data_IF_782782424696
#
_entry.id   IF_782782424696
#
_cell.length_a   1.000
_cell.length_b   1.000
_cell.length_c   1.000
_cell.angle_alpha   90.00
_cell.angle_beta   90.00
_cell.angle_gamma   90.00
#
_symmetry.space_group_name_H-M   'P 1'
#
loop_
_entity.id
_entity.type
_entity.pdbx_description
1 polymer ?
#
# COMPACT_ATOMS: atom_id res chain seq x y z
N UNK A 1 -6.07 -8.46 -27.49
CA UNK A 1 -5.24 -7.92 -29.09
C UNK A 1 -5.88 -7.89 -30.16
N UNK A 2 -5.97 -9.60 -30.60
CA UNK A 2 -6.66 -9.69 -31.85
C UNK A 2 -7.84 -9.17 -32.04
N UNK A 3 -8.87 -9.31 -30.96
CA UNK A 3 -10.48 -8.69 -31.16
C UNK A 3 -10.43 -7.29 -31.61
N UNK A 4 -9.24 -6.31 -31.06
CA UNK A 4 -9.07 -4.71 -31.69
C UNK A 4 -8.48 -4.63 -32.96
N UNK A 5 -7.12 -5.09 -33.39
CA UNK A 5 -6.10 -5.54 -33.86
C UNK A 5 -5.75 -6.61 -34.96
N UNK A 6 -7.33 -7.02 -35.83
CA UNK A 6 -6.75 -8.40 -36.48
C UNK A 6 -5.89 -8.86 -37.30
N UNK A 7 -4.89 -7.59 -37.69
CA UNK A 7 -4.01 -7.33 -38.49
C UNK A 7 -2.77 -7.75 -37.58
N UNK A 8 -2.58 -7.56 -36.22
CA UNK A 8 -1.93 -8.82 -35.29
C UNK A 8 -1.29 -9.60 -35.68
N UNK A 9 -0.25 -10.26 -36.67
CA UNK A 9 -0.03 -11.61 -36.77
C UNK A 9 0.89 -11.97 -35.67
N UNK A 10 1.23 -11.62 -34.53
CA UNK A 10 1.73 -12.01 -33.15
C UNK A 10 0.80 -12.55 -32.30
N UNK A 11 -0.36 -11.96 -32.11
CA UNK A 11 -1.62 -12.05 -31.48
C UNK A 11 -2.35 -13.21 -32.25
N UNK A 12 -2.25 -13.15 -33.37
CA UNK A 12 -3.09 -14.25 -34.75
C UNK A 12 -1.78 -15.71 -34.30
N UNK A 13 -0.58 -15.94 -34.22
CA UNK A 13 -0.29 -16.89 -34.39
C UNK A 13 -0.01 -17.37 -32.70
N UNK A 14 -0.10 -16.39 -31.69
CA UNK A 14 -0.22 -17.31 -30.19
C UNK A 14 -1.40 -17.81 -30.33
N UNK A 15 -2.20 -17.32 -30.91
CA UNK A 15 -4.17 -18.17 -30.49
C UNK A 15 -3.98 -19.37 -31.19
N UNK A 16 -3.19 -19.60 -32.26
CA UNK A 16 -3.27 -20.41 -33.64
C UNK A 16 -2.38 -21.43 -32.76
N UNK A 17 -1.11 -21.41 -32.06
CA UNK A 17 -0.42 -22.16 -31.03
C UNK A 17 -0.93 -22.59 -29.87
N UNK A 18 -2.16 -22.34 -29.67
CA UNK A 18 -2.98 -22.27 -27.61
C UNK A 18 -3.53 -22.99 -28.05
N UNK A 19 -4.48 -23.95 -26.66
CA UNK A 19 -5.71 -24.66 -26.72
C UNK A 19 -6.76 -23.60 -27.46
N UNK A 20 -6.68 -22.74 -27.26
CA UNK A 20 -7.45 -21.64 -27.34
C UNK A 20 -8.07 -21.46 -29.48
N UNK A 21 -6.95 -21.73 -30.02
CA UNK A 21 -6.85 -21.78 -31.18
C UNK A 21 -8.30 -23.28 -31.51
N UNK A 22 -7.92 -24.39 -30.97
CA UNK A 22 -8.77 -25.69 -30.90
C UNK A 22 -10.17 -24.81 -30.83
N UNK A 23 -10.74 -23.75 -29.43
CA UNK A 23 -11.73 -23.48 -29.43
C UNK A 23 -12.26 -22.62 -29.95
N UNK A 24 -11.72 -21.67 -31.00
CA UNK A 24 -12.06 -20.79 -31.79
C UNK A 24 -12.35 -21.84 -33.20
N UNK A 25 -11.53 -22.24 -33.67
CA UNK A 25 -11.31 -22.94 -34.60
C UNK A 25 -10.44 -22.72 -35.70
N UNK A 26 -9.53 -21.62 -34.85
CA UNK A 26 -7.66 -21.27 -35.56
C UNK A 26 -7.28 -21.71 -35.48
N UNK A 27 -6.82 -22.17 -36.45
CA UNK A 27 -5.43 -22.98 -37.22
C UNK A 27 -4.06 -22.26 -37.46
N UNK A 28 -3.17 -22.68 -37.55
CA UNK A 28 -1.74 -21.95 -38.08
C UNK A 28 -1.61 -21.26 -39.54
N UNK A 29 -2.62 -22.56 -40.25
CA UNK A 29 -2.49 -22.37 -41.79
C UNK A 29 -3.48 -21.31 -41.94
N UNK A 30 -3.96 -20.32 -40.90
CA UNK A 30 -4.97 -19.07 -41.22
C UNK A 30 -4.26 -17.70 -40.86
N UNK A 31 -3.14 -18.37 -40.10
CA UNK A 31 -2.28 -17.04 -39.31
C UNK A 31 -2.25 -16.24 -40.92
N UNK A 32 -2.10 -14.69 -40.85
CA UNK A 32 -1.72 -13.66 -41.99
C UNK A 32 -2.75 -13.53 -42.87
N UNK A 33 -4.01 -14.45 -42.91
CA UNK A 33 -5.36 -14.39 -43.70
C UNK A 33 -6.05 -13.00 -43.02
N UNK A 34 -6.11 -12.00 -43.82
CA UNK A 34 -7.13 -10.62 -43.21
C UNK A 34 -8.43 -11.24 -43.12
N UNK A 35 -8.95 -11.54 -43.62
CA UNK A 35 -10.71 -11.87 -43.84
C UNK A 35 -10.95 -12.57 -42.75
N UNK A 36 -10.05 -14.38 -43.11
CA UNK A 36 -10.43 -14.92 -41.58
C UNK A 36 -9.91 -14.29 -39.94
N UNK A 37 -8.93 -13.54 -40.27
CA UNK A 37 -8.56 -12.78 -38.82
C UNK A 37 -9.36 -11.78 -38.17
N UNK A 38 -10.58 -10.98 -39.37
CA UNK A 38 -11.53 -10.59 -39.26
C UNK A 38 -12.41 -10.59 -38.80
N UNK A 39 -13.07 -12.01 -39.06
CA UNK A 39 -14.09 -12.96 -38.86
C UNK A 39 -13.69 -13.44 -37.07
N UNK A 40 -12.56 -13.77 -36.69
CA UNK A 40 -12.49 -14.45 -35.56
C UNK A 40 -12.23 -12.70 -34.70
N UNK A 41 -11.97 -11.88 -35.16
CA UNK A 41 -11.92 -10.41 -34.00
C UNK A 41 -13.19 -9.89 -33.86
N UNK A 42 -14.57 -10.48 -34.71
CA UNK A 42 -15.70 -10.11 -34.31
C UNK A 42 -16.69 -10.81 -33.52
N UNK A 43 -16.06 -11.67 -34.22
CA UNK A 43 -16.88 -13.35 -33.18
C UNK A 43 -16.21 -12.70 -31.38
N UNK A 44 -15.28 -12.62 -31.45
CA UNK A 44 -14.53 -12.62 -30.41
C UNK A 44 -15.18 -11.32 -29.35
N UNK A 45 -15.23 -10.16 -30.18
CA UNK A 45 -15.80 -9.03 -30.08
C UNK A 45 -17.59 -9.00 -29.46
N UNK A 46 -18.27 -10.14 -30.63
CA UNK A 46 -19.64 -9.93 -30.37
C UNK A 46 -19.93 -11.30 -28.74
N UNK A 47 -18.73 -12.12 -28.65
CA UNK A 47 -19.07 -12.93 -27.48
C UNK A 47 -18.67 -12.16 -26.07
N UNK A 48 -17.40 -11.16 -26.62
CA UNK A 48 -17.30 -10.30 -25.06
C UNK A 48 -18.52 -9.19 -24.93
N UNK A 49 -19.28 -8.84 -25.81
CA UNK A 49 -20.16 -7.47 -25.36
C UNK A 49 -21.73 -8.28 -25.40
N UNK A 50 -21.98 -9.80 -25.33
CA UNK A 50 -22.94 -10.73 -25.36
C UNK A 50 -22.96 -11.26 -24.30
N UNK A 51 -21.80 -12.00 -23.94
CA UNK A 51 -21.80 -13.17 -22.95
C UNK A 51 -21.14 -11.95 -21.71
N UNK A 52 -20.56 -11.27 -21.66
CA UNK A 52 -19.73 -10.54 -20.95
C UNK A 52 -18.00 -10.93 -20.88
N UNK A 53 -17.41 -10.06 -20.29
CA UNK A 53 -16.07 -10.82 -19.85
C UNK A 53 -15.46 -11.75 -18.85
N UNK A 54 -16.46 -11.37 -18.15
CA UNK A 54 -16.38 -12.77 -17.04
C UNK A 54 -16.52 -13.87 -17.71
N UNK A 55 -17.78 -13.79 -18.33
CA UNK A 55 -18.37 -15.51 -19.21
C UNK A 55 -17.17 -15.54 -20.00
N UNK A 56 -17.07 -14.77 -20.99
CA UNK A 56 -15.98 -15.55 -21.99
C UNK A 56 -14.74 -16.22 -21.80
N UNK A 57 -14.16 -15.11 -20.34
CA UNK A 57 -12.59 -15.42 -19.89
C UNK A 57 -13.06 -16.61 -18.91
N UNK A 58 -13.76 -17.29 -18.35
CA UNK A 58 -14.29 -18.18 -17.62
C UNK A 58 -14.02 -19.48 -18.83
N UNK A 59 -14.86 -19.82 -20.08
CA UNK A 59 -15.22 -20.58 -20.87
C UNK A 59 -13.45 -20.57 -21.16
N UNK A 60 -13.04 -19.87 -21.75
CA UNK A 60 -11.69 -20.04 -21.85
C UNK A 60 -10.42 -20.72 -21.15
N UNK A 61 -10.92 -20.24 -19.94
CA UNK A 61 -10.03 -20.84 -18.54
C UNK A 61 -10.49 -22.13 -18.45
N UNK A 62 -11.71 -22.87 -18.53
CA UNK A 62 -12.35 -24.06 -18.83
C UNK A 62 -11.59 -24.95 -19.92
N UNK A 63 -11.86 -24.39 -21.02
CA UNK A 63 -10.95 -24.67 -22.22
C UNK A 63 -9.16 -25.26 -21.92
N UNK A 64 -8.81 -24.23 -21.11
CA UNK A 64 -7.15 -24.55 -20.22
C UNK A 64 -7.11 -25.41 -19.51
N UNK A 65 -8.28 -25.75 -18.61
CA UNK A 65 -8.00 -26.48 -17.20
C UNK A 65 -7.22 -27.53 -17.52
N UNK A 66 -7.60 -28.45 -18.04
CA UNK A 66 -7.01 -29.80 -18.93
C UNK A 66 -5.31 -29.61 -19.16
N UNK A 67 -4.46 -28.24 -19.42
CA UNK A 67 -3.81 -28.45 -19.74
C UNK A 67 -3.01 -27.51 -18.60
N UNK A 68 -3.36 -26.98 -17.74
CA UNK A 68 -2.87 -26.23 -16.22
C UNK A 68 -2.72 -26.82 -15.13
N UNK A 69 -1.15 -26.19 -14.72
CA UNK A 69 -0.88 -26.43 -13.34
C UNK A 69 -2.00 -26.39 -12.39
N UNK A 70 -1.82 -26.50 -11.15
CA UNK A 70 -2.40 -25.96 -9.77
C UNK A 70 -2.32 -24.36 -9.99
N UNK A 71 -0.83 -23.69 -9.94
CA UNK A 71 -0.47 -22.79 -9.68
C UNK A 71 -1.08 -21.80 -11.00
N UNK A 72 -1.07 -22.41 -12.30
CA UNK A 72 -1.60 -22.02 -13.51
C UNK A 72 -3.05 -21.89 -13.34
N UNK A 73 -4.00 -22.46 -12.79
CA UNK A 73 -4.94 -22.54 -12.74
C UNK A 73 -5.38 -21.22 -11.89
N UNK A 74 -5.12 -21.41 -10.88
CA UNK A 74 -5.41 -20.20 -9.57
C UNK A 74 -5.01 -18.63 -10.21
N UNK A 75 -4.14 -18.78 -11.05
CA UNK A 75 -3.97 -17.44 -12.38
C UNK A 75 -5.06 -17.05 -12.90
N UNK A 76 -5.63 -18.39 -13.52
CA UNK A 76 -6.89 -18.35 -14.52
C UNK A 76 -7.60 -17.65 -13.46
N UNK A 77 -7.81 -18.16 -12.70
CA UNK A 77 -9.38 -17.39 -11.78
C UNK A 77 -9.26 -16.52 -11.35
N UNK A 78 -7.89 -15.98 -10.61
CA UNK A 78 -8.12 -14.46 -10.60
C UNK A 78 -8.01 -13.39 -12.13
N UNK A 79 -7.37 -14.04 -12.93
CA UNK A 79 -8.11 -13.22 -14.40
C UNK A 79 -9.71 -13.59 -14.43
N UNK A 80 -10.52 -14.58 -14.19
CA UNK A 80 -12.08 -14.27 -14.40
C UNK A 80 -12.11 -13.26 -13.11
N UNK A 81 -11.69 -13.43 -11.96
CA UNK A 81 -12.73 -12.57 -11.17
C UNK A 81 -12.36 -11.34 -11.29
N UNK A 82 -11.09 -10.86 -12.18
CA UNK A 82 -10.89 -9.28 -12.46
C UNK A 82 -11.74 -9.11 -13.58
N UNK A 83 -12.14 -10.18 -15.12
CA UNK A 83 -12.86 -10.04 -15.66
C UNK A 83 -14.47 -10.13 -15.49
N UNK A 84 -14.98 -10.61 -14.17
CA UNK A 84 -15.97 -10.16 -14.09
C UNK A 84 -16.31 -8.59 -13.19
N UNK A 85 -15.55 -8.05 -12.57
CA UNK A 85 -15.17 -7.07 -11.72
C UNK A 85 -15.25 -5.99 -13.10
N UNK A 86 -14.51 -6.26 -14.19
CA UNK A 86 -14.29 -5.00 -15.13
C UNK A 86 -15.80 -5.09 -15.89
N UNK A 87 -16.18 -5.79 -16.00
CA UNK A 87 -17.61 -6.01 -16.80
C UNK A 87 -18.32 -4.93 -16.58
N UNK A 88 -18.63 -4.70 -15.24
CA UNK A 88 -19.74 -3.10 -15.41
C UNK A 88 -19.06 -1.92 -15.56
N UNK A 89 -17.38 -1.88 -16.41
CA UNK A 89 -16.98 -0.84 -16.75
C UNK A 89 -16.34 -0.93 -17.98
N UNK A 90 -16.76 -1.97 -18.56
CA UNK A 90 -16.33 -2.62 -19.75
C UNK A 90 -16.85 -1.48 -21.25
N UNK A 91 -15.66 -1.53 -21.74
CA UNK A 91 -15.72 -0.09 -23.33
C UNK A 91 -16.11 -0.92 -24.12
N UNK A 92 -16.16 -0.54 -25.65
CA UNK A 92 -16.20 -1.38 -26.89
C UNK A 92 -14.65 -1.86 -27.03
N UNK A 93 -13.68 -1.76 -25.90
CA UNK A 93 -11.76 -2.07 -26.77
C UNK A 93 -11.37 -3.06 -26.04
N UNK A 94 -11.96 -3.96 -25.98
CA UNK A 94 -11.19 -4.99 -25.84
C UNK A 94 -9.73 -4.61 -25.20
N UNK A 95 -9.07 -4.07 -25.91
CA UNK A 95 -7.68 -3.57 -25.35
C UNK A 95 -7.73 -2.89 -23.71
N UNK A 96 -8.63 -2.42 -23.56
CA UNK A 96 -8.20 -1.90 -22.33
C UNK A 96 -8.38 -2.80 -20.96
N UNK A 97 -9.42 -3.63 -21.28
CA UNK A 97 -9.36 -4.74 -20.52
C UNK A 97 -7.81 -5.17 -20.60
N UNK A 98 -7.04 -5.80 -21.64
CA UNK A 98 -6.09 -6.19 -21.64
C UNK A 98 -5.07 -5.34 -20.98
N UNK A 99 -5.12 -3.72 -20.91
CA UNK A 99 -4.04 -3.03 -20.20
C UNK A 99 -4.41 -2.59 -18.82
N UNK A 100 -5.45 -2.78 -18.15
CA UNK A 100 -6.12 -3.40 -16.76
C UNK A 100 -5.41 -4.74 -16.73
N UNK A 101 -5.29 -5.58 -16.88
CA UNK A 101 -4.52 -7.03 -16.73
C UNK A 101 -2.98 -6.96 -16.38
N UNK A 102 -2.28 -6.36 -17.30
CA UNK A 102 -1.28 -5.64 -17.66
C UNK A 102 -0.46 -5.31 -16.38
N UNK A 103 -1.60 -4.25 -15.82
CA UNK A 103 -0.91 -3.58 -15.16
C UNK A 103 -1.82 -3.58 -13.43
N UNK A 104 -2.45 -4.62 -13.41
CA UNK A 104 -2.93 -5.08 -12.03
C UNK A 104 -1.62 -6.13 -11.54
N UNK A 105 -1.40 -5.68 -10.34
CA UNK A 105 -0.41 -6.62 -9.74
C UNK A 105 -0.84 -7.52 -8.52
N UNK A 106 -1.49 -8.84 -8.69
CA UNK A 106 -2.24 -9.71 -8.27
C UNK A 106 -1.43 -10.63 -7.25
N UNK A 107 -1.31 -10.39 -6.01
CA UNK A 107 -0.27 -11.23 -5.00
C UNK A 107 -0.88 -12.94 -4.98
N UNK A 108 0.35 -13.74 -4.96
CA UNK A 108 0.22 -15.13 -5.24
C UNK A 108 -0.78 -15.63 -4.00
N UNK A 109 -1.72 -16.12 -4.19
CA UNK A 109 -2.57 -17.04 -3.40
C UNK A 109 -1.96 -17.75 -2.59
N UNK A 110 -0.59 -18.12 -2.72
CA UNK A 110 0.10 -19.50 -2.07
C UNK A 110 0.22 -18.98 -0.85
N UNK A 111 -0.40 -19.66 0.24
CA UNK A 111 0.12 -20.06 1.88
C UNK A 111 1.46 -20.37 2.09
N UNK A 112 2.73 -19.88 0.81
CA UNK A 112 4.19 -20.33 0.30
C UNK A 112 4.61 -20.05 2.37
N UNK A 113 5.16 -20.83 2.63
CA UNK A 113 5.81 -20.53 4.22
C UNK A 113 6.96 -19.62 4.35
N UNK A 114 7.74 -18.96 2.97
CA UNK A 114 7.83 -18.17 2.56
C UNK A 114 8.20 -16.71 1.48
N UNK A 115 7.64 -15.65 2.44
CA UNK A 115 7.19 -14.43 0.92
C UNK A 115 8.46 -13.79 0.84
N UNK A 116 8.33 -12.89 -0.64
CA UNK A 116 9.61 -12.06 -0.98
C UNK A 116 8.51 -11.01 -0.68
N UNK A 117 8.93 -10.27 -0.71
CA UNK A 117 8.48 -8.64 -1.02
C UNK A 117 9.31 -7.70 -0.66
N UNK A 118 8.43 -6.21 -0.75
CA UNK A 118 9.17 -5.44 -0.25
C UNK A 118 9.64 -4.77 1.11
N UNK A 119 10.54 -3.84 1.64
CA UNK A 119 10.78 -3.24 2.60
C UNK A 119 9.16 -2.81 3.12
N UNK A 120 8.44 -1.99 2.17
CA UNK A 120 7.45 -1.13 2.27
C UNK A 120 6.26 -1.66 2.59
N UNK A 121 5.91 -3.40 1.62
CA UNK A 121 4.95 -4.11 1.91
C UNK A 121 4.78 -4.75 2.96
N UNK A 122 5.71 -5.02 3.76
CA UNK A 122 6.32 -5.28 5.12
C UNK A 122 5.90 -4.64 6.26
N UNK A 123 5.84 -3.11 5.74
CA UNK A 123 5.34 -2.32 6.97
C UNK A 123 3.96 -2.66 7.71
N UNK A 124 4.10 -3.00 9.18
CA UNK A 124 2.94 -2.84 10.07
C UNK A 124 2.44 -4.74 9.57
N UNK A 125 3.46 -5.51 9.05
CA UNK A 125 4.05 -6.73 9.51
C UNK A 125 4.60 -7.44 10.16
N UNK A 126 4.88 -8.28 10.89
CA UNK A 126 5.68 -9.10 11.51
C UNK A 126 6.08 -10.76 11.16
N UNK A 127 7.52 -11.09 11.44
CA UNK A 127 7.37 -12.61 10.44
C UNK A 127 8.66 -13.21 11.47
N UNK A 128 8.57 -14.69 11.71
CA UNK A 128 8.76 -15.29 12.99
C UNK A 128 10.43 -14.98 12.12
N UNK A 129 10.91 -14.71 11.05
CA UNK A 129 12.46 -14.29 10.55
C UNK A 129 12.18 -13.29 9.26
N UNK A 130 13.43 -12.73 9.05
CA UNK A 130 13.36 -12.00 8.11
C UNK A 130 14.54 -11.94 7.61
N UNK A 131 14.79 -12.34 6.16
CA UNK A 131 16.08 -12.60 5.40
C UNK A 131 16.54 -11.06 4.56
N UNK A 132 17.18 -9.99 4.64
CA UNK A 132 17.47 -9.04 3.94
C UNK A 132 18.40 -9.14 3.11
N UNK A 133 18.64 -8.91 1.87
CA UNK A 133 19.23 -9.03 1.33
C UNK A 133 19.79 -7.90 0.31
N UNK A 134 18.89 -6.94 0.46
CA UNK A 134 19.28 -5.60 -0.39
C UNK A 134 20.25 -4.72 0.68
N UNK A 135 21.43 -5.08 1.36
CA UNK A 135 21.88 -4.16 1.74
C UNK A 135 23.09 -3.46 1.11
N UNK A 136 22.91 -3.49 -0.16
CA UNK A 136 23.94 -2.85 -1.26
C UNK A 136 23.05 -1.35 -1.11
N UNK A 137 22.02 -1.12 -1.02
CA UNK A 137 21.26 0.11 -0.75
C UNK A 137 22.16 1.40 -0.74
N UNK A 138 21.54 2.46 -1.39
CA UNK A 138 22.27 4.05 -0.82
C UNK A 138 21.73 4.60 0.10
N UNK A 139 22.17 5.45 1.14
CA UNK A 139 21.61 6.02 2.02
C UNK A 139 21.51 7.56 1.50
N UNK A 140 22.09 7.80 0.76
CA UNK A 140 21.89 9.15 -0.32
C UNK A 140 21.14 8.47 -1.45
N UNK A 141 20.29 8.31 -2.29
CA UNK A 141 20.09 8.02 -3.07
C UNK A 141 20.63 9.02 -4.22
N UNK A 142 20.56 8.61 -5.18
CA UNK A 142 20.64 9.71 -6.61
C UNK A 142 19.83 10.75 -6.53
N UNK A 143 19.72 12.04 -6.24
CA UNK A 143 18.72 13.08 -6.90
C UNK A 143 17.83 13.60 -7.85
N UNK A 144 16.69 12.81 -8.13
CA UNK A 144 16.39 13.33 -9.24
C UNK A 144 16.66 14.47 -9.99
N UNK A 145 16.48 14.97 -11.45
CA UNK A 145 16.61 16.09 -12.34
C UNK A 145 16.29 17.31 -11.25
N UNK A 146 15.08 17.14 -10.40
CA UNK A 146 14.82 18.62 -9.27
C UNK A 146 14.84 18.17 -8.28
N UNK A 147 14.99 19.15 -7.38
CA UNK A 147 15.13 18.77 -5.48
C UNK A 147 14.19 20.15 -5.10
N UNK A 148 13.77 19.58 -4.59
CA UNK A 148 11.82 20.51 -3.36
C UNK A 148 12.32 20.54 -2.23
N UNK A 149 12.88 21.72 -1.70
CA UNK A 149 12.66 22.06 0.29
C UNK A 149 10.96 22.37 0.07
N UNK A 150 11.37 21.87 1.36
CA UNK A 150 9.61 22.08 2.47
C UNK A 150 9.91 22.78 3.39
N UNK A 151 8.66 23.37 3.92
CA UNK A 151 8.74 23.99 5.03
C UNK A 151 8.79 23.09 5.96
N UNK A 152 9.43 22.95 7.41
CA UNK A 152 9.33 22.05 8.04
C UNK A 152 8.37 21.69 8.89
N UNK A 153 7.56 22.97 8.88
CA UNK A 153 6.32 23.30 9.64
C UNK A 153 5.24 22.61 9.03
N UNK A 154 5.05 22.81 7.16
CA UNK A 154 3.72 22.95 6.72
C UNK A 154 4.00 22.28 5.65
N UNK A 155 4.75 21.34 5.81
CA UNK A 155 5.43 20.19 4.62
C UNK A 155 4.94 20.93 3.28
N UNK A 156 4.79 22.14 3.18
CA UNK A 156 4.38 22.49 1.55
C UNK A 156 5.88 22.70 0.89
N UNK A 157 6.14 22.64 -0.42
CA UNK A 157 6.84 22.87 -1.46
C UNK A 157 7.01 24.89 -1.54
N UNK A 158 8.43 25.05 -0.50
CA UNK A 158 8.97 26.05 -0.64
C UNK A 158 9.73 26.46 -2.08
N UNK A 159 10.47 25.28 -2.46
CA UNK A 159 11.25 25.76 -3.61
C UNK A 159 11.76 24.16 -4.35
N UNK A 160 11.64 24.77 -5.93
CA UNK A 160 11.88 23.83 -6.27
C UNK A 160 12.87 24.36 -7.15
N UNK A 161 14.13 23.42 -7.21
CA UNK A 161 15.25 23.83 -8.15
C UNK A 161 15.89 22.65 -8.75
N UNK A 162 16.61 23.18 -10.04
CA UNK A 162 17.19 22.01 -10.85
C UNK A 162 18.41 21.20 -9.99
N UNK A 163 18.90 20.02 -9.91
CA UNK A 163 19.58 19.14 -9.37
C UNK A 163 21.13 19.80 -9.81
N UNK A 164 22.17 20.13 -9.36
CA UNK A 164 23.23 20.89 -9.87
C UNK A 164 24.47 20.18 -8.65
N UNK A 165 25.78 20.04 -9.54
CA UNK A 165 26.49 19.20 -8.63
C UNK A 165 27.27 20.07 -7.68
N UNK A 166 28.07 19.49 -6.56
CA UNK A 166 28.51 20.07 -5.70
C UNK A 166 29.09 21.18 -6.12
N UNK A 167 30.24 21.03 -7.12
CA UNK A 167 31.32 22.47 -7.02
C UNK A 167 29.95 23.36 -7.80
N UNK A 168 28.97 23.24 -8.39
CA UNK A 168 28.00 24.19 -9.02
C UNK A 168 27.48 25.03 -7.73
N UNK A 169 26.82 24.15 -6.79
CA UNK A 169 26.09 24.34 -5.46
C UNK A 169 26.79 25.14 -4.65
N UNK A 170 28.27 25.01 -4.84
CA UNK A 170 29.17 25.81 -4.14
C UNK A 170 29.26 27.79 -4.52
N UNK A 171 28.89 27.81 -5.87
CA UNK A 171 28.74 28.94 -6.34
C UNK A 171 27.60 29.77 -6.00
N UNK A 172 26.49 28.63 -5.74
CA UNK A 172 24.64 29.57 -5.75
C UNK A 172 24.67 30.31 -4.39
N UNK A 173 23.56 31.16 -3.94
CA UNK A 173 23.55 31.98 -2.85
C UNK A 173 23.34 30.90 -2.01
N UNK A 174 23.99 31.07 -1.03
CA UNK A 174 23.24 29.98 1.03
C UNK A 174 22.02 29.81 0.72
N UNK A 175 20.85 30.45 0.36
CA UNK A 175 19.37 30.12 0.50
C UNK A 175 19.01 28.73 -0.34
N UNK A 176 19.54 28.57 -1.89
CA UNK A 176 20.01 27.38 -2.61
C UNK A 176 20.37 26.78 -2.12
N UNK A 177 21.91 26.53 -1.27
CA UNK A 177 23.09 25.79 -0.69
C UNK A 177 21.85 24.72 -0.08
N UNK A 178 21.26 26.04 0.92
CA UNK A 178 20.32 25.38 2.39
C UNK A 178 19.26 23.98 1.33
N UNK A 179 18.68 24.70 0.30
CA UNK A 179 17.52 23.32 -0.14
C UNK A 179 18.18 22.02 -0.51
N UNK A 180 19.59 21.92 -0.92
CA UNK A 180 20.43 20.69 -1.04
C UNK A 180 20.84 20.10 0.13
N UNK A 181 20.99 20.76 0.73
CA UNK A 181 21.47 20.30 2.33
C UNK A 181 20.20 19.48 3.03
N UNK A 182 18.68 20.56 2.93
CA UNK A 182 17.94 19.80 3.45
C UNK A 182 17.63 18.98 2.86
N UNK A 183 17.00 18.78 1.25
CA UNK A 183 16.75 17.55 0.60
C UNK A 183 17.32 15.96 1.06
N UNK A 184 19.23 16.17 0.89
CA UNK A 184 19.80 15.28 1.15
C UNK A 184 19.64 14.98 2.74
N UNK A 185 19.36 15.26 3.87
CA UNK A 185 19.13 15.41 4.86
C UNK A 185 17.51 13.96 5.02
N UNK A 186 16.85 14.42 4.41
CA UNK A 186 15.84 14.25 4.29
C UNK A 186 15.75 12.27 3.68
N UNK A 187 16.10 12.77 2.48
CA UNK A 187 17.17 11.52 1.57
C UNK A 187 17.49 10.29 2.62
N UNK A 188 18.50 10.67 3.38
CA UNK A 188 18.88 9.79 4.39
C UNK A 188 18.06 9.58 5.33
N UNK A 189 17.10 10.91 5.72
CA UNK A 189 15.91 10.04 6.64
C UNK A 189 14.93 9.39 6.34
N UNK A 190 14.55 9.33 5.26
CA UNK A 190 13.92 7.96 4.69
C UNK A 190 14.80 6.59 4.22
N UNK A 191 15.52 7.05 4.01
CA UNK A 191 16.68 5.62 3.49
C UNK A 191 16.70 4.99 4.89
N UNK A 192 17.24 5.88 6.23
CA UNK A 192 17.70 5.15 7.58
C UNK A 192 15.90 4.93 8.22
N UNK A 193 14.50 4.95 7.82
CA UNK A 193 13.45 4.80 7.81
C UNK A 193 13.18 3.41 7.17
N UNK A 194 13.51 3.00 5.87
CA UNK A 194 13.30 1.48 5.01
C UNK A 194 13.83 1.23 6.30
N UNK A 195 15.53 0.82 6.41
CA UNK A 195 16.29 0.32 7.09
C UNK A 195 15.94 0.11 8.36
N UNK A 196 15.34 0.65 9.43
CA UNK A 196 14.67 0.52 9.95
C UNK A 196 13.35 -0.39 10.23
N UNK A 197 12.85 -0.21 8.96
CA UNK A 197 11.52 -1.05 8.93
C UNK A 197 11.88 -2.49 8.74
N UNK A 198 12.86 -2.63 8.25
CA UNK A 198 13.42 -4.38 7.34
C UNK A 198 14.12 -4.57 8.48
N UNK A 199 14.44 -4.00 9.56
CA UNK A 199 15.08 -4.08 10.57
C UNK A 199 15.00 -4.62 12.26
N UNK A 200 13.56 -4.60 11.94
CA UNK A 200 12.23 -4.45 13.38
C UNK A 200 11.42 -5.60 12.51
N UNK A 201 10.99 -6.25 11.56
CA UNK A 201 9.89 -7.09 11.08
C UNK A 201 10.18 -8.62 11.22
N UNK A 202 11.29 -8.48 12.12
CA UNK A 202 11.74 -10.11 12.73
C UNK A 202 11.15 -10.21 13.96
N UNK A 203 10.62 -11.52 14.40
CA UNK A 203 10.49 -11.83 15.87
C UNK A 203 11.58 -12.45 16.20
N UNK A 204 12.37 -13.48 15.70
CA UNK A 204 13.23 -14.54 16.24
C UNK A 204 14.24 -14.16 15.69
N UNK A 205 13.91 -14.24 14.35
CA UNK A 205 16.10 -14.07 13.87
C UNK A 205 15.68 -13.05 12.39
N UNK A 206 16.83 -12.24 12.46
CA UNK A 206 17.42 -11.70 11.26
C UNK A 206 18.68 -11.98 10.60
N UNK A 207 17.72 -12.64 9.28
CA UNK A 207 19.62 -13.34 8.47
C UNK A 207 19.73 -11.51 7.35
N UNK A 208 20.69 -10.89 7.63
CA UNK A 208 21.72 -9.51 6.80
C UNK A 208 22.62 -10.01 6.06
N UNK A 209 22.91 -10.26 4.41
CA UNK A 209 23.15 -10.80 3.71
C UNK A 209 23.97 -9.75 2.64
N UNK A 210 25.09 -8.86 2.50
CA UNK A 210 26.20 -8.51 1.94
C UNK A 210 27.26 -9.26 1.14
N UNK A 211 27.35 -8.13 -0.02
CA UNK A 211 28.38 -8.51 -0.91
C UNK A 211 29.72 -8.09 -0.57
N UNK A 212 30.64 -9.39 -0.48
CA UNK A 212 31.93 -9.22 0.34
C UNK A 212 33.33 -8.43 -0.61
N UNK A 213 34.02 -7.81 0.52
CA UNK A 213 35.01 -6.49 0.28
C UNK A 213 36.56 -7.15 0.24
N UNK A 214 36.89 -7.58 -0.59
CA UNK A 214 38.25 -7.93 -1.28
C UNK A 214 38.75 -6.37 -0.88
N UNK A 215 40.50 -6.82 -0.79
CA UNK A 215 41.59 -6.18 -0.41
C UNK A 215 41.39 -5.07 -1.60
N UNK A 216 41.03 -3.84 -1.93
CA UNK A 216 42.03 -3.10 -3.43
C UNK A 216 43.37 -3.26 -3.39
N UNK A 217 43.86 -3.50 -4.67
CA UNK A 217 45.00 -3.67 -5.29
C UNK A 217 45.63 -2.08 -4.61
N UNK A 218 45.11 -0.79 -4.67
CA UNK A 218 45.75 0.71 -4.41
C UNK A 218 44.88 1.31 -3.15
N UNK A 219 45.93 2.14 -2.81
CA UNK A 219 45.63 2.61 -1.59
C UNK A 219 44.86 3.63 -1.77
N UNK A 220 44.77 4.29 -2.92
CA UNK A 220 43.72 4.86 -3.84
C UNK A 220 42.34 4.90 -4.01
N UNK A 221 42.64 3.88 -4.73
CA UNK A 221 41.05 2.86 -4.77
C UNK A 221 40.31 2.27 -3.45
N UNK A 222 41.27 1.76 -3.03
CA UNK A 222 40.84 1.58 -0.76
C UNK A 222 39.90 2.78 -0.79
N UNK A 223 40.47 3.83 -0.88
CA UNK A 223 40.17 5.01 0.09
C UNK A 223 38.69 5.29 -0.73
N UNK A 224 38.49 5.22 -1.90
CA UNK A 224 37.47 5.65 -3.35
C UNK A 224 36.14 4.49 -2.59
N UNK A 225 36.78 3.62 -2.47
CA UNK A 225 35.94 2.22 -2.22
C UNK A 225 35.27 2.14 -0.48
N UNK A 226 36.13 2.48 0.13
CA UNK A 226 35.74 2.29 1.44
C UNK A 226 34.68 4.02 1.80
N UNK A 227 34.92 4.92 1.15
CA UNK A 227 34.21 6.08 1.04
C UNK A 227 32.28 5.32 0.54
N UNK A 228 32.46 4.97 -0.80
CA UNK A 228 30.95 4.63 -1.05
C UNK A 228 30.25 3.34 -0.61
N UNK A 229 30.99 2.92 0.34
CA UNK A 229 30.43 1.42 1.07
C UNK A 229 29.68 1.95 2.26
N UNK A 230 30.38 3.21 3.23
CA UNK A 230 30.01 3.80 4.38
C UNK A 230 28.56 5.14 3.70
N UNK A 231 28.44 4.89 2.42
CA UNK A 231 26.90 5.68 1.86
C UNK A 231 25.93 4.42 1.76
N UNK A 232 26.42 3.26 2.10
CA UNK A 232 25.03 2.25 1.91
C UNK A 232 24.68 1.53 3.49
N UNK A 233 23.51 0.92 3.12
CA UNK A 233 23.16 0.34 4.31
C UNK A 233 24.35 -0.58 5.05
N UNK A 234 25.08 -1.55 3.74
CA UNK A 234 26.43 -2.51 4.71
C UNK A 234 26.93 -2.18 5.09
N UNK A 235 27.52 -0.54 4.84
CA UNK A 235 28.71 0.24 5.13
C UNK A 235 28.41 1.10 6.61
N UNK A 236 27.03 0.84 6.76
CA UNK A 236 26.63 1.78 8.16
C UNK A 236 26.71 0.60 8.94
N UNK A 237 25.77 -0.57 8.76
CA UNK A 237 25.82 -1.65 9.58
C UNK A 237 27.77 -2.46 9.49
N UNK A 238 28.00 -2.76 8.99
CA UNK A 238 29.74 -3.23 9.57
C UNK A 238 30.57 -2.64 10.19
N UNK A 239 30.07 -0.91 10.02
CA UNK A 239 31.10 0.28 10.70
C UNK A 239 30.29 -0.04 12.03
N UNK A 240 29.50 -0.30 12.64
CA UNK A 240 28.14 -0.32 14.00
C UNK A 240 28.84 -1.24 14.24
N UNK A 241 28.88 -2.39 13.46
CA UNK A 241 28.70 -4.19 14.39
C UNK A 241 30.29 -4.69 14.16
N UNK A 242 31.34 -4.75 13.39
CA UNK A 242 31.94 -5.29 13.13
C UNK A 242 33.33 -4.31 13.13
N UNK A 243 33.20 -2.98 12.61
CA UNK A 243 34.61 -1.78 12.32
C UNK A 243 34.58 -1.59 10.80
N UNK A 244 36.09 -1.76 10.77
CA UNK A 244 36.57 -1.65 8.99
C UNK A 244 37.77 -2.59 8.83
N UNK A 245 36.70 -4.64 9.31
CA UNK A 245 37.53 -5.48 8.64
C UNK A 245 37.17 -5.64 7.05
N UNK A 246 37.92 -6.69 6.59
CA UNK A 246 37.37 -6.99 5.10
C UNK A 246 36.24 -8.06 5.34
N UNK A 247 35.50 -7.70 4.67
CA UNK A 247 34.09 -8.88 4.40
C UNK A 247 34.95 -9.67 3.39
N UNK A 248 34.71 -11.45 3.76
CA UNK A 248 34.97 -12.20 3.30
C UNK A 248 33.76 -12.89 2.60
N UNK A 249 33.88 -13.87 1.61
CA UNK A 249 33.21 -14.50 1.32
C UNK A 249 32.30 -15.53 2.36
N UNK A 250 31.73 -16.06 2.36
CA UNK A 250 31.09 -17.48 3.01
C UNK A 250 31.27 -17.05 4.68
N UNK A 251 31.82 -15.76 4.95
CA UNK A 251 31.56 -15.52 7.15
C UNK A 251 30.93 -14.60 7.50
N UNK A 252 30.24 -15.67 8.37
CA UNK A 252 29.68 -14.63 9.42
C UNK A 252 30.23 -13.93 10.48
N UNK A 253 30.18 -12.49 9.76
CA UNK A 253 31.08 -11.19 10.42
C UNK A 253 30.27 -10.86 11.86
N UNK A 254 28.89 -10.95 12.09
CA UNK A 254 28.43 -10.59 13.35
C UNK A 254 27.79 -11.99 13.14
N UNK A 255 27.41 -12.36 14.87
CA UNK A 255 26.55 -13.03 15.52
C UNK A 255 25.98 -12.58 17.05
N UNK A 256 24.46 -12.31 17.32
CA UNK A 256 24.67 -12.48 18.69
C UNK A 256 23.03 -13.11 18.55
N UNK A 257 22.54 -13.84 19.82
CA UNK A 257 21.74 -14.26 19.59
C UNK A 257 21.70 -15.59 19.69
N UNK A 258 20.56 -16.64 19.68
CA UNK A 258 20.44 -17.91 19.69
C UNK A 258 20.40 -18.24 18.11
N UNK A 259 21.29 -19.10 17.16
CA UNK A 259 21.18 -19.22 16.26
C UNK A 259 20.30 -20.84 16.18
N UNK A 260 19.91 -21.22 17.37
CA UNK A 260 18.64 -22.20 17.31
C UNK A 260 17.25 -22.02 17.60
N UNK A 261 17.20 -20.45 17.83
CA UNK A 261 15.98 -19.65 18.30
C UNK A 261 14.86 -20.36 17.71
N UNK A 262 14.69 -21.50 16.49
CA UNK A 262 13.39 -22.61 15.99
C UNK A 262 13.44 -23.46 16.88
N UNK A 263 14.73 -23.79 17.64
CA UNK A 263 14.22 -25.41 18.54
C UNK A 263 12.92 -24.99 19.86
N UNK A 264 12.98 -23.75 20.26
CA UNK A 264 11.93 -23.15 20.73
C UNK A 264 10.41 -22.41 21.00
N UNK A 265 10.23 -22.20 19.67
CA UNK A 265 9.07 -22.57 18.96
C UNK A 265 8.42 -24.23 19.16
N UNK A 266 7.28 -23.97 19.46
CA UNK A 266 6.60 -25.08 19.71
C UNK A 266 6.85 -25.49 17.88
N UNK A 267 7.56 -26.50 17.18
CA UNK A 267 7.25 -26.63 15.75
C UNK A 267 5.84 -26.65 15.64
N UNK A 268 5.64 -26.33 14.12
CA UNK A 268 4.32 -26.83 13.51
C UNK A 268 4.24 -28.23 14.27
N UNK A 269 2.77 -28.54 14.98
CA UNK A 269 2.80 -29.88 14.84
C UNK A 269 2.64 -29.90 13.45
N UNK A 270 3.18 -31.24 12.57
CA UNK A 270 2.64 -31.81 11.73
C UNK A 270 1.59 -32.61 11.91
N UNK A 271 0.75 -32.10 11.85
CA UNK A 271 -0.67 -32.44 11.50
C UNK A 271 -0.02 -32.45 9.76
N UNK A 272 0.03 -33.82 9.72
CA UNK A 272 0.60 -34.19 8.36
C UNK A 272 -0.54 -33.19 7.41
N UNK A 273 -0.14 -33.20 6.08
CA UNK A 273 -1.01 -32.96 5.35
C UNK A 273 -1.52 -34.15 5.01
N UNK A 274 -2.45 -34.47 6.00
CA UNK A 274 -4.09 -34.45 6.01
C UNK A 274 -4.02 -33.15 4.82
N UNK A 275 -4.82 -33.53 3.91
CA UNK A 275 -5.22 -32.56 3.62
C UNK A 275 -6.53 -31.71 4.35
N UNK A 276 -6.26 -30.76 3.94
CA UNK A 276 -7.42 -29.71 4.75
C UNK A 276 -8.60 -30.29 4.22
N UNK A 277 -9.33 -31.38 4.36
CA UNK A 277 -10.61 -31.41 3.59
C UNK A 277 -11.51 -29.68 4.00
N UNK A 278 -10.88 -29.03 3.02
CA UNK A 278 -11.69 -28.21 3.29
C UNK A 278 -13.72 -28.72 3.57
N UNK A 279 -14.10 -27.80 4.56
CA UNK A 279 -15.70 -28.61 4.83
C UNK A 279 -16.25 -28.42 3.41
N UNK A 280 -16.46 -29.64 2.95
CA UNK A 280 -17.61 -29.69 1.60
C UNK A 280 -18.67 -28.91 2.48
N UNK A 281 -18.44 -27.46 1.83
CA UNK A 281 -19.80 -26.62 1.63
C UNK A 281 -20.55 -27.37 0.85
N UNK A 282 -21.34 -27.90 1.48
CA UNK A 282 -22.66 -28.64 0.66
C UNK A 282 -23.20 -27.29 0.18
N UNK A 283 -23.35 -27.48 -1.61
CA UNK A 283 -23.30 -26.46 -2.44
C UNK A 283 -24.63 -25.68 -1.39
N UNK A 284 -24.24 -24.39 -1.01
CA UNK A 284 -25.70 -23.35 -0.30
C UNK A 284 -26.20 -22.98 -1.79
N UNK A 285 -27.55 -23.51 -2.13
CA UNK A 285 -27.90 -22.97 -3.26
C UNK A 285 -28.49 -21.61 -2.85
N UNK A 286 -27.82 -20.61 -3.08
CA UNK A 286 -28.53 -19.21 -2.74
C UNK A 286 -29.76 -19.27 -3.63
N UNK A 287 -30.83 -18.79 -2.81
CA UNK A 287 -31.76 -17.88 -3.22
C UNK A 287 -31.21 -17.27 -4.90
N UNK A 288 -31.73 -17.26 -5.95
CA UNK A 288 -31.22 -16.89 -6.98
C UNK A 288 -31.42 -14.70 -7.06
N UNK A 289 -30.52 -14.01 -7.13
CA UNK A 289 -29.93 -12.61 -6.31
C UNK A 289 -31.63 -11.82 -6.31
N UNK A 290 -32.60 -11.62 -5.85
CA UNK A 290 -33.36 -9.88 -5.72
C UNK A 290 -32.30 -8.98 -6.30
N UNK A 291 -32.68 -8.83 -7.49
CA UNK A 291 -31.70 -7.81 -8.03
C UNK A 291 -31.75 -6.62 -7.19
N UNK A 292 -30.60 -5.97 -6.54
CA UNK A 292 -29.93 -5.15 -5.49
C UNK A 292 -28.36 -5.38 -5.03
N UNK A 293 -27.34 -4.91 -5.85
CA UNK A 293 -25.81 -4.98 -5.58
C UNK A 293 -25.30 -4.65 -4.68
N UNK A 294 -24.66 -6.29 -3.72
CA UNK A 294 -23.32 -5.33 -2.57
C UNK A 294 -22.70 -5.39 -2.98
N UNK A 295 -22.04 -4.17 -2.88
CA UNK A 295 -20.34 -4.08 -3.03
C UNK A 295 -19.59 -4.40 -1.87
N UNK A 296 -18.67 -5.16 -2.71
CA UNK A 296 -17.34 -5.47 -1.40
C UNK A 296 -16.68 -4.58 -1.70
N UNK A 297 -16.27 -3.89 -0.92
CA UNK A 297 -14.95 -2.71 -0.51
C UNK A 297 -13.58 -3.83 -0.59
N UNK A 298 -13.32 -2.43 -1.48
CA UNK A 298 -11.50 -3.00 -1.44
C UNK A 298 -11.01 -2.63 -0.53
N UNK A 299 -9.60 -2.90 0.04
CA UNK A 299 -8.75 -2.98 1.00
C UNK A 299 -7.93 -2.41 0.33
N UNK A 300 -7.17 -1.11 0.52
CA UNK A 300 -6.67 0.05 0.90
C UNK A 300 -5.01 -0.46 1.58
N UNK A 301 -4.06 -0.10 1.10
CA UNK A 301 -3.05 -0.48 2.34
C UNK A 301 -2.15 1.86 2.23
N UNK A 302 -2.24 1.89 3.95
CA UNK A 302 -1.69 3.23 4.07
C UNK A 302 -0.37 3.52 2.82
N UNK A 303 0.53 3.24 2.49
CA UNK A 303 1.25 3.62 1.67
C UNK A 303 1.14 4.26 0.26
N UNK A 304 -0.16 4.02 0.00
CA UNK A 304 -1.01 5.19 -1.37
C UNK A 304 -1.40 6.53 -1.10
N UNK A 305 -1.39 6.43 0.55
CA UNK A 305 -1.59 7.99 1.01
C UNK A 305 -0.24 9.10 1.11
N UNK A 306 0.80 8.11 0.99
CA UNK A 306 2.18 9.02 1.42
C UNK A 306 3.34 8.99 0.14
N UNK A 307 3.02 9.34 -1.24
CA UNK A 307 4.00 9.18 -2.44
C UNK A 307 3.65 9.97 -3.33
N UNK A 308 4.24 11.40 -4.00
CA UNK A 308 3.67 11.94 -5.17
C UNK A 308 4.75 10.91 -6.02
N UNK A 309 4.22 10.09 -6.50
CA UNK A 309 4.55 9.67 -7.89
C UNK A 309 4.66 10.32 -9.19
N UNK A 310 5.39 10.15 -10.02
CA UNK A 310 5.52 11.01 -11.22
C UNK A 310 4.41 10.22 -11.91
N UNK A 311 3.32 11.40 -11.98
CA UNK A 311 2.07 11.50 -13.20
C UNK A 311 2.64 11.11 -14.70
N UNK A 312 1.96 10.32 -15.52
CA UNK A 312 2.13 11.29 -17.07
C UNK A 312 0.90 11.72 -17.14
N UNK A 313 1.19 12.65 -17.78
CA UNK A 313 0.36 13.52 -18.43
C UNK A 313 -1.10 13.32 -19.10
N UNK A 314 -1.12 12.13 -19.64
CA UNK A 314 -2.26 11.02 -19.92
C UNK A 314 -3.04 10.59 -18.67
N UNK A 315 -2.69 10.79 -17.67
CA UNK A 315 -3.25 10.00 -16.18
C UNK A 315 -4.19 11.34 -15.55
N UNK A 316 -4.06 12.67 -16.22
CA UNK A 316 -4.98 13.75 -15.77
C UNK A 316 -6.45 13.52 -15.85
N UNK A 317 -7.60 13.63 -15.03
CA UNK A 317 -8.57 12.97 -14.43
C UNK A 317 -9.57 12.85 -15.94
N UNK A 318 -10.26 11.16 -15.66
CA UNK A 318 -11.41 11.09 -15.64
C UNK A 318 -12.18 11.36 -14.44
N UNK A 319 -13.71 12.39 -14.53
CA UNK A 319 -14.26 13.05 -13.68
C UNK A 319 -14.57 11.74 -12.53
N UNK A 320 -14.25 10.37 -12.47
CA UNK A 320 -14.56 9.99 -10.92
C UNK A 320 -13.75 10.00 -10.46
N UNK A 321 -12.08 9.99 -10.95
CA UNK A 321 -11.34 9.99 -9.76
C UNK A 321 -10.88 11.18 -8.73
N UNK A 322 -11.89 12.66 -9.62
CA UNK A 322 -11.56 13.64 -8.63
C UNK A 322 -12.85 13.32 -7.19
N UNK A 323 -13.73 12.73 -7.60
CA UNK A 323 -15.09 12.42 -6.74
C UNK A 323 -14.66 11.49 -5.63
N UNK A 324 -13.54 10.04 -5.65
CA UNK A 324 -13.74 9.65 -4.70
C UNK A 324 -12.51 10.40 -3.74
N UNK A 325 -11.68 10.98 -4.47
CA UNK A 325 -10.37 11.81 -3.47
C UNK A 325 -11.44 12.46 -2.76
N UNK A 326 -12.30 13.51 -2.77
CA UNK A 326 -13.13 14.79 -2.58
C UNK A 326 -14.13 14.78 -1.85
N UNK A 327 -14.69 13.21 -1.83
CA UNK A 327 -15.64 12.60 -1.36
C UNK A 327 -14.72 11.91 0.29
N UNK A 328 -13.33 11.09 0.38
CA UNK A 328 -12.66 11.31 0.95
C UNK A 328 -12.29 12.66 2.41
N UNK A 329 -12.17 13.54 1.59
CA UNK A 329 -11.66 14.57 2.07
C UNK A 329 -13.28 15.71 2.91
N UNK A 330 -14.02 15.65 2.24
CA UNK A 330 -15.37 16.08 2.98
C UNK A 330 -16.27 14.97 4.22
N UNK A 331 -16.29 13.62 3.76
CA UNK A 331 -16.10 12.53 4.99
C UNK A 331 -15.31 13.07 6.18
N UNK A 332 -13.89 13.01 5.89
CA UNK A 332 -13.19 13.78 7.03
C UNK A 332 -13.29 14.81 7.92
N UNK A 333 -13.73 16.06 6.78
CA UNK A 333 -14.43 17.46 7.00
C UNK A 333 -15.60 17.24 7.88
N UNK A 334 -16.36 16.31 7.84
CA UNK A 334 -17.27 16.32 8.16
C UNK A 334 -17.26 15.48 9.94
N UNK A 335 -16.55 14.09 10.12
CA UNK A 335 -16.27 13.92 11.22
C UNK A 335 -15.09 15.19 12.15
N UNK A 336 -14.22 15.89 11.12
CA UNK A 336 -13.88 17.37 12.22
C UNK A 336 -14.84 17.91 13.39
N UNK A 337 -16.16 18.20 12.80
CA UNK A 337 -16.88 19.09 12.99
C UNK A 337 -18.02 18.23 14.46
N UNK A 338 -17.34 16.60 14.72
CA UNK A 338 -17.97 15.84 15.81
C UNK A 338 -16.81 16.37 17.02
N UNK A 339 -17.22 17.49 17.99
CA UNK A 339 -16.71 16.97 19.55
C UNK A 339 -17.10 16.12 20.53
N UNK A 340 -18.69 15.71 20.49
CA UNK A 340 -18.85 14.94 21.05
C UNK A 340 -20.40 14.51 20.47
N UNK A 341 -20.32 13.58 20.07
CA UNK A 341 -21.76 12.77 18.85
C UNK A 341 -23.25 12.94 20.38
N UNK A 342 -22.62 13.51 21.48
CA UNK A 342 -23.81 13.85 22.64
C UNK A 342 -24.24 14.87 22.83
N UNK A 343 -23.57 16.07 21.88
CA UNK A 343 -23.71 17.29 22.35
C UNK A 343 -23.23 18.04 20.90
N UNK A 344 -23.02 17.77 19.71
CA UNK A 344 -22.59 18.47 18.74
C UNK A 344 -22.48 17.50 17.92
N UNK A 345 -23.42 16.72 17.60
CA UNK A 345 -23.86 16.39 16.09
C UNK A 345 -24.26 16.81 14.48
N UNK A 346 -23.41 17.28 13.78
CA UNK A 346 -23.75 18.11 12.75
C UNK A 346 -24.98 18.15 11.97
N UNK A 347 -25.96 19.12 11.64
CA UNK A 347 -27.10 18.94 11.12
C UNK A 347 -26.70 19.41 9.39
N UNK A 348 -27.75 18.40 8.69
CA UNK A 348 -27.73 18.05 7.28
C UNK A 348 -27.00 19.49 6.49
N UNK A 349 -28.14 20.79 7.04
CA UNK A 349 -27.16 22.06 6.47
C UNK A 349 -25.78 22.49 6.79
N UNK A 350 -25.31 22.29 7.60
CA UNK A 350 -23.84 22.41 8.15
C UNK A 350 -23.06 21.35 6.93
N UNK A 351 -23.55 19.88 7.03
CA UNK A 351 -22.79 18.84 5.81
C UNK A 351 -22.21 19.53 5.02
N UNK A 352 -23.70 20.24 4.07
CA UNK A 352 -23.72 20.56 2.88
C UNK A 352 -22.99 21.56 2.66
N UNK A 353 -22.94 22.49 3.30
CA UNK A 353 -22.17 23.85 3.41
C UNK A 353 -20.41 23.36 3.87
N UNK A 354 -20.19 22.64 4.30
CA UNK A 354 -18.85 21.96 4.54
C UNK A 354 -18.25 21.23 3.10
N UNK A 355 -19.17 20.34 2.57
CA UNK A 355 -19.21 19.51 1.14
C UNK A 355 -18.78 20.49 -0.13
N UNK A 356 -19.60 21.84 0.19
CA UNK A 356 -19.61 22.71 -1.14
C UNK A 356 -18.03 24.10 -0.92
N UNK A 357 -17.40 23.72 0.26
CA UNK A 357 -15.87 24.21 0.33
C UNK A 357 -14.70 23.39 -0.29
N UNK A 358 -14.84 21.94 -0.39
CA UNK A 358 -14.15 21.08 -0.73
C UNK A 358 -14.34 20.62 -2.40
N UNK A 359 -15.33 20.91 -2.54
CA UNK A 359 -15.71 20.42 -4.40
C UNK A 359 -17.45 21.03 -4.90
N UNK A 360 -17.50 21.17 -5.83
CA UNK A 360 -19.00 20.87 -6.78
C UNK A 360 -19.82 19.86 -6.43
N UNK A 361 -20.20 19.33 -5.72
CA UNK A 361 -20.47 17.88 -5.95
C UNK A 361 -22.19 18.17 -6.64
N UNK A 362 -22.66 17.23 -7.28
CA UNK A 362 -24.04 17.37 -7.51
C UNK A 362 -24.49 16.91 -6.65
N UNK A 363 -25.93 17.84 -6.17
CA UNK A 363 -26.78 17.67 -4.96
C UNK A 363 -27.39 16.43 -4.78
N UNK A 364 -27.62 15.55 -5.35
CA UNK A 364 -27.81 13.99 -4.73
C UNK A 364 -26.77 13.16 -4.95
N UNK A 365 -25.61 13.22 -5.19
CA UNK A 365 -24.47 12.82 -4.86
C UNK A 365 -23.83 13.54 -3.18
N UNK A 366 -24.35 14.73 -2.65
CA UNK A 366 -24.07 15.09 -1.09
C UNK A 366 -24.91 14.19 -0.60
N UNK A 367 -26.25 14.56 -0.72
CA UNK A 367 -27.16 13.62 -0.11
C UNK A 367 -26.87 12.38 -0.07
N UNK A 368 -26.48 11.18 -0.98
CA UNK A 368 -26.02 9.78 -0.65
C UNK A 368 -25.35 9.93 0.15
N UNK A 369 -23.84 11.11 0.31
CA UNK A 369 -23.17 11.04 1.02
C UNK A 369 -23.25 11.37 2.70
N UNK A 370 -24.16 12.05 2.44
CA UNK A 370 -24.96 12.48 4.19
C UNK A 370 -25.54 10.95 4.86
N UNK A 371 -26.38 10.41 3.78
CA UNK A 371 -27.17 9.24 4.35
C UNK A 371 -26.05 7.99 4.94
N UNK A 372 -24.71 7.99 3.54
CA UNK A 372 -23.63 7.35 3.82
C UNK A 372 -22.92 7.49 5.40
N UNK A 373 -23.13 9.35 6.13
CA UNK A 373 -22.10 9.89 6.96
C UNK A 373 -23.11 9.44 8.08
N UNK A 374 -24.53 9.36 8.40
CA UNK A 374 -25.07 9.19 8.99
C UNK A 374 -24.93 7.35 9.56
N UNK A 375 -25.15 6.37 8.30
CA UNK A 375 -24.84 5.29 8.73
C UNK A 375 -23.52 4.78 9.02
N UNK A 376 -22.38 5.86 8.90
CA UNK A 376 -21.13 5.47 9.60
C UNK A 376 -20.97 5.51 11.22
N UNK A 377 -22.04 6.70 11.36
CA UNK A 377 -22.25 7.30 12.38
C UNK A 377 -22.74 6.16 13.98
N UNK A 378 -23.75 5.17 13.00
CA UNK A 378 -24.54 4.39 13.65
C UNK A 378 -23.87 3.01 13.56
N UNK A 379 -22.72 2.93 13.30
CA UNK A 379 -21.67 1.91 13.53
C UNK A 379 -21.13 1.80 14.99
N UNK A 380 -21.02 0.68 15.97
CA UNK A 380 -21.05 0.76 17.02
C UNK A 380 -19.20 1.18 17.27
N UNK A 381 -18.51 0.68 16.54
CA UNK A 381 -17.14 0.99 16.86
C UNK A 381 -16.92 2.86 16.52
N UNK A 382 -17.60 2.85 15.50
CA UNK A 382 -17.35 4.47 15.26
C UNK A 382 -18.39 5.54 16.34
N UNK A 383 -19.31 4.79 16.61
CA UNK A 383 -20.45 5.65 18.10
C UNK A 383 -18.93 5.68 19.05
N UNK A 384 -18.61 4.81 19.58
CA UNK A 384 -17.80 4.44 20.72
C UNK A 384 -16.63 5.69 20.90
N UNK A 385 -15.93 5.79 19.63
CA UNK A 385 -15.09 6.74 19.17
C UNK A 385 -15.49 8.17 19.36
N UNK A 386 -16.88 8.80 19.46
CA UNK A 386 -17.03 9.84 19.46
C UNK A 386 -18.31 10.26 20.39
N UNK A 387 -17.81 9.13 21.47
CA UNK A 387 -18.75 8.98 22.40
C UNK A 387 -18.76 9.51 23.65
N UNK A 388 -18.37 10.74 24.62
CA UNK A 388 -17.47 10.68 25.68
C UNK A 388 -17.95 9.61 26.67
N UNK A 389 -18.86 8.96 27.03
CA UNK A 389 -19.20 8.12 27.74
C UNK A 389 -18.96 6.56 27.09
N UNK A 390 -18.30 6.59 26.53
CA UNK A 390 -17.52 5.16 26.09
C UNK A 390 -16.03 5.48 26.69
N UNK A 391 -15.08 6.57 26.55
CA UNK A 391 -13.94 7.19 27.06
C UNK A 391 -14.17 6.79 28.31
N UNK A 392 -15.03 7.25 29.19
CA UNK A 392 -15.25 7.45 30.68
C UNK A 392 -15.45 5.76 30.77
N UNK A 393 -15.98 5.52 30.11
CA UNK A 393 -16.14 3.41 30.70
C UNK A 393 -14.87 2.58 30.31
N UNK A 394 -14.73 2.73 29.35
CA UNK A 394 -13.03 2.40 28.41
C UNK A 394 -11.96 2.90 29.52
N UNK A 395 -12.03 3.89 30.07
CA UNK A 395 -11.14 4.22 30.84
C UNK A 395 -10.95 3.45 32.03
N UNK A 396 -12.22 3.20 32.74
CA UNK A 396 -12.13 2.09 34.48
C UNK A 396 -11.86 0.33 34.01
N UNK A 397 -11.53 0.22 32.61
CA UNK A 397 -11.27 -1.22 32.66
C UNK A 397 -9.80 -1.00 32.29
N UNK A 398 -9.52 -0.11 31.59
CA UNK A 398 -7.96 -0.30 30.66
C UNK A 398 -6.89 0.21 31.32
N UNK A 399 -7.14 1.58 32.73
CA UNK A 399 -5.75 2.05 33.58
C UNK A 399 -5.96 1.39 34.85
N UNK A 400 -5.16 1.06 35.72
CA UNK A 400 -4.61 1.03 36.83
C UNK A 400 -5.58 1.63 37.56
N UNK A 401 -6.20 0.75 38.63
CA UNK A 401 -6.95 1.04 39.71
C UNK A 401 -7.06 2.64 40.25
N UNK A 402 -6.22 3.19 40.88
CA UNK A 402 -6.15 4.11 41.43
C UNK A 402 -6.71 5.66 40.44
N UNK A 403 -6.15 5.47 39.18
CA UNK A 403 -6.32 5.96 38.25
C UNK A 403 -7.25 6.17 37.31
N UNK A 404 -7.99 4.95 36.60
CA UNK A 404 -9.24 4.20 36.80
C UNK A 404 -10.32 5.17 37.56
N UNK A 405 -10.53 5.35 39.29
CA UNK A 405 -11.33 5.92 40.00
C UNK A 405 -11.12 7.52 39.92
N UNK A 406 -10.04 7.95 39.06
CA UNK A 406 -9.68 9.44 39.24
C UNK A 406 -10.53 9.66 37.55
N UNK A 407 -10.12 9.18 36.81
CA UNK A 407 -10.66 9.24 35.26
C UNK A 407 -12.26 8.95 35.22
N UNK A 408 -12.68 8.65 36.11
CA UNK A 408 -14.48 8.55 35.86
C UNK A 408 -15.69 9.48 37.15
N UNK A 409 -14.61 10.43 38.06
CA UNK A 409 -14.83 11.47 38.28
C UNK A 409 -15.28 12.55 38.02
N UNK A 410 -16.15 13.29 37.85
CA UNK A 410 -17.27 14.51 37.57
C UNK A 410 -16.09 15.66 37.69
N UNK A 411 -15.15 15.23 38.40
CA UNK A 411 -14.02 16.60 38.24
C UNK A 411 -12.94 16.44 36.88
N UNK A 412 -12.89 15.44 36.49
CA UNK A 412 -12.40 15.08 35.02
C UNK A 412 -13.32 16.08 33.63
N UNK A 413 -12.18 16.91 33.11
CA UNK A 413 -12.58 17.22 31.92
C UNK A 413 -12.17 16.66 31.08
N UNK A 414 -12.82 16.53 29.65
CA UNK A 414 -12.62 15.43 28.74
C UNK A 414 -12.38 16.34 27.70
N UNK A 415 -11.56 16.93 26.60
CA UNK A 415 -11.68 17.34 25.48
C UNK A 415 -11.30 17.31 24.45
N UNK A 416 -11.64 17.43 23.40
CA UNK A 416 -11.29 17.12 22.26
C UNK A 416 -10.28 17.91 21.51
N UNK A 417 -9.51 16.92 20.91
CA UNK A 417 -8.23 17.92 19.94
C UNK A 417 -8.67 17.65 18.69
N UNK A 418 -9.07 17.94 17.79
CA UNK A 418 -8.88 17.65 16.16
C UNK A 418 -7.91 18.50 15.27
N UNK A 419 -7.23 17.43 14.72
CA UNK A 419 -6.51 17.81 13.67
C UNK A 419 -5.12 18.37 14.98
N UNK A 420 -4.80 17.79 15.60
CA UNK A 420 -3.50 17.67 17.03
C UNK A 420 -2.54 17.37 16.13
N UNK A 421 -1.71 18.86 16.37
CA UNK A 421 -0.19 18.59 15.92
C UNK A 421 0.71 17.97 17.31
N UNK A 422 1.17 17.27 17.15
CA UNK A 422 2.06 16.78 17.99
C UNK A 422 3.40 16.73 17.37
N UNK A 423 4.35 17.14 18.47
CA UNK A 423 5.52 17.50 18.12
C UNK A 423 6.50 16.67 19.82
N UNK A 424 6.86 15.26 19.13
CA UNK A 424 7.41 14.94 20.57
C UNK A 424 9.29 14.95 20.47
N UNK A 425 9.59 15.74 21.10
CA UNK A 425 11.33 15.02 20.75
C UNK A 425 11.70 13.88 21.24
N UNK A 426 12.49 13.21 20.82
CA UNK A 426 13.17 11.83 20.43
C UNK A 426 14.15 11.81 21.02
N UNK A 427 15.30 12.15 21.95
CA UNK A 427 16.44 12.34 22.16
C UNK A 427 17.25 13.19 20.95
N UNK A 428 17.12 13.17 19.73
CA UNK A 428 17.98 13.41 18.69
C UNK A 428 17.05 14.29 17.53
N UNK A 429 15.57 14.11 17.71
CA UNK A 429 14.99 14.08 16.68
C UNK A 429 13.59 15.10 17.24
N UNK A 430 13.20 15.65 16.47
CA UNK A 430 11.49 16.15 16.83
C UNK A 430 10.41 15.39 15.64
N UNK A 431 9.69 14.33 16.40
CA UNK A 431 8.68 13.71 15.83
C UNK A 431 7.66 14.66 15.87
N UNK A 432 6.92 15.18 14.64
CA UNK A 432 6.01 16.22 14.19
C UNK A 432 5.03 15.06 13.04
N UNK A 433 3.99 14.94 13.71
CA UNK A 433 2.40 14.33 13.19
C UNK A 433 0.99 15.11 13.83
N UNK A 434 0.30 14.69 12.94
CA UNK A 434 -1.43 14.84 12.90
C UNK A 434 -1.77 13.65 13.60
N UNK A 435 -2.53 14.00 14.89
CA UNK A 435 -3.80 13.11 15.72
C UNK A 435 -4.88 13.88 14.65
N UNK A 436 -5.95 13.17 14.06
CA UNK A 436 -7.33 13.40 13.54
C UNK A 436 -8.33 13.71 14.65
N UNK A 437 -7.74 12.83 15.51
CA UNK A 437 -8.66 13.17 16.87
C UNK A 437 -7.92 12.73 17.77
N UNK A 438 -7.70 13.62 19.14
CA UNK A 438 -6.73 13.67 20.29
C UNK A 438 -7.67 13.40 21.12
N UNK A 439 -8.45 12.87 22.49
CA UNK A 439 -8.97 12.85 23.66
C UNK A 439 -7.73 13.05 24.74
N UNK A 440 -8.20 14.26 25.60
CA UNK A 440 -7.19 14.50 26.31
C UNK A 440 -8.53 14.77 27.91
N UNK A 441 -7.79 13.44 28.93
CA UNK A 441 -8.53 13.57 30.35
C UNK A 441 -7.38 14.55 31.16
N UNK A 442 -8.25 15.84 31.58
CA UNK A 442 -7.51 16.62 32.92
C UNK A 442 -8.16 16.85 33.86
N UNK A 443 -7.56 17.32 35.04
CA UNK A 443 -8.06 17.58 36.44
C UNK A 443 -7.38 18.41 37.24
N UNK A 444 -7.62 19.46 37.47
CA UNK A 444 -7.51 20.24 38.54
C UNK A 444 -5.92 21.31 37.07
N UNK A 445 -6.51 21.45 35.53
CA UNK A 445 -5.72 21.66 34.40
C UNK A 445 -4.12 21.03 34.60
N UNK A 446 -4.29 20.17 34.94
CA UNK A 446 -2.99 18.81 34.72
C UNK A 446 -3.78 17.47 33.56
N UNK A 447 -3.09 17.48 32.58
CA UNK A 447 -3.32 16.17 32.01
C UNK A 447 -3.16 14.84 32.53
N UNK A 448 -4.13 13.90 32.90
CA UNK A 448 -3.89 12.84 33.83
C UNK A 448 -4.23 11.52 32.75
N UNK A 449 -4.56 11.46 31.21
CA UNK A 449 -4.65 10.65 30.70
C UNK A 449 -5.08 11.02 29.00
N UNK A 450 -4.42 10.54 28.30
CA UNK A 450 -4.89 10.77 26.86
C UNK A 450 -4.82 9.68 25.65
N UNK A 451 -6.06 9.94 24.93
CA UNK A 451 -6.19 8.28 24.07
C UNK A 451 -6.25 8.50 22.48
N UNK A 452 -5.71 8.23 21.70
CA UNK A 452 -5.89 8.56 20.30
C UNK A 452 -6.27 7.43 19.19
#
# INVERSE_FOLDING_TARGET
TIADHPNDTVAQFHVAHSPLGDYYDWTPAQVGSRAQAASLALRIRRELLQEGYGACVSAWGDALRSKCTRREWDRIQQLIETAFRYERRATLRPMDFVHLVQEQTVLDPSSAPIRVMTVHQSKGLEFDAVIFCELEGQLSPRPGGFVVAHDPRTLEATHVVRYANKHVQALMPQRIQKVFDQALCRDIGESLCVLYVALTRAKHALYLITTPRLPSASASAKKAATVKHRKRYSGLLHAALVGNDPLVPEQIVYECGDPKWYDRIPGPHATPATAIDRPRIKPIRFASPQRGGIETLETVAPSSLEGGGRLKLEELPDAQREFAFAYGTVIHAWFEQIEWLETSAPTDQQLIEIAKRYHDFPADQVAEAIERFRWMLQQSATSQLLTRSAYIQAAAKQYPAPLAKQLVSPQVAWEVHHEARIASPDEDWLLVGNVDRLVVASSAQQVIAAEV
#
